data_IF_654393639712
#
_entry.id   IF_654393639712
#
_cell.length_a   1.000
_cell.length_b   1.000
_cell.length_c   1.000
_cell.angle_alpha   90.00
_cell.angle_beta   90.00
_cell.angle_gamma   90.00
#
_symmetry.space_group_name_H-M   'P 1'
#
loop_
_entity.id
_entity.type
_entity.pdbx_description
1 polymer ?
#
# COMPACT_ATOMS: atom_id res chain seq x y z
N UNK A 1 0.76 -21.19 -11.81
CA UNK A 1 0.74 -19.82 -11.69
C UNK A 1 -0.40 -18.72 -12.20
N UNK A 2 -1.64 -19.59 -11.42
CA UNK A 2 -2.86 -18.78 -12.47
C UNK A 2 -3.99 -18.22 -11.12
N UNK A 3 -2.79 -18.40 -9.63
CA UNK A 3 -4.11 -17.84 -8.31
C UNK A 3 -3.22 -16.36 -8.08
N UNK A 4 -2.10 -15.81 -8.23
CA UNK A 4 -1.43 -14.35 -8.65
C UNK A 4 -2.45 -13.49 -9.15
N UNK A 5 -2.79 -13.97 -10.29
CA UNK A 5 -3.93 -12.99 -11.28
C UNK A 5 -5.45 -13.12 -10.59
N UNK A 6 -6.18 -14.03 -9.86
CA UNK A 6 -7.00 -13.96 -8.82
C UNK A 6 -6.96 -13.08 -7.91
N UNK A 7 -5.46 -12.81 -7.24
CA UNK A 7 -5.18 -11.91 -6.00
C UNK A 7 -5.57 -10.68 -6.47
N UNK A 8 -6.93 -10.31 -5.49
CA UNK A 8 -7.47 -8.53 -5.92
C UNK A 8 -6.77 -7.55 -4.98
N UNK A 9 -5.17 -8.18 -4.86
CA UNK A 9 -4.50 -7.44 -4.30
C UNK A 9 -4.20 -5.72 -5.10
N UNK A 10 -4.29 -4.73 -4.03
CA UNK A 10 -3.80 -3.23 -4.91
C UNK A 10 -2.88 -2.65 -4.76
N UNK A 11 -1.89 -2.47 -5.68
CA UNK A 11 -0.76 -2.03 -5.51
C UNK A 11 -0.96 -0.40 -4.30
N UNK A 12 0.12 -0.38 -3.40
CA UNK A 12 0.10 0.51 -2.26
C UNK A 12 -0.74 -0.14 -0.56
N UNK A 13 -1.89 -0.77 -1.28
CA UNK A 13 -2.38 -0.87 -0.21
C UNK A 13 -1.93 -2.12 1.11
N UNK A 14 -2.34 -2.03 2.30
CA UNK A 14 -1.85 -2.70 3.22
C UNK A 14 -2.96 -4.23 3.55
N UNK A 15 -2.18 -5.28 4.10
CA UNK A 15 -3.01 -6.43 4.23
C UNK A 15 -2.57 -6.96 5.19
N UNK A 16 -3.31 -7.21 6.58
CA UNK A 16 -3.17 -8.03 7.45
C UNK A 16 -2.41 -9.46 6.77
N UNK A 17 -1.24 -9.54 7.52
CA UNK A 17 -0.51 -10.89 7.49
C UNK A 17 -0.73 -11.90 8.72
N UNK A 18 -1.48 -13.01 8.03
CA UNK A 18 -1.88 -13.93 8.86
C UNK A 18 -0.64 -15.07 9.05
N UNK A 19 0.46 -15.04 8.09
CA UNK A 19 1.30 -15.96 8.27
C UNK A 19 2.34 -15.23 7.22
N UNK A 20 3.79 -15.87 7.33
CA UNK A 20 4.51 -15.39 6.69
C UNK A 20 5.73 -16.55 6.71
N UNK A 21 5.77 -17.23 5.61
CA UNK A 21 6.73 -18.43 4.95
C UNK A 21 7.58 -17.82 4.03
N UNK A 22 8.86 -18.79 3.56
CA UNK A 22 9.68 -18.64 2.85
C UNK A 22 8.97 -18.76 1.42
N UNK A 23 8.37 -19.56 0.79
CA UNK A 23 7.49 -19.37 -0.03
C UNK A 23 6.26 -18.67 -0.37
N UNK A 24 5.05 -18.75 0.49
CA UNK A 24 4.09 -18.17 0.72
C UNK A 24 3.62 -16.99 2.01
N UNK A 25 2.90 -15.99 1.76
CA UNK A 25 2.46 -15.21 2.97
C UNK A 25 0.63 -15.47 2.43
N UNK A 26 0.21 -15.37 3.99
CA UNK A 26 -1.15 -15.99 3.83
C UNK A 26 -1.57 -14.11 4.18
N UNK A 27 -2.36 -13.69 3.20
CA UNK A 27 -2.65 -12.17 3.47
C UNK A 27 -4.58 -12.48 4.03
N UNK A 28 -5.15 -10.97 4.30
CA UNK A 28 -6.80 -10.81 4.51
C UNK A 28 -6.93 -10.01 3.91
N UNK A 29 -7.48 -10.60 2.92
CA UNK A 29 -8.01 -9.09 1.59
C UNK A 29 -9.58 -9.39 1.61
N UNK A 30 -10.09 -8.58 1.59
CA UNK A 30 -11.69 -8.37 1.87
C UNK A 30 -11.87 -8.76 2.51
N UNK A 31 -11.91 -9.58 3.80
CA UNK A 31 -12.46 -10.21 4.77
C UNK A 31 -12.26 -11.82 4.47
N UNK A 32 -11.20 -12.10 3.09
CA UNK A 32 -10.79 -13.84 2.48
C UNK A 32 -9.25 -13.82 2.82
N UNK A 33 -8.76 -15.17 2.93
CA UNK A 33 -7.66 -15.40 3.25
C UNK A 33 -6.83 -15.70 1.44
N UNK A 34 -6.00 -15.17 1.22
CA UNK A 34 -5.45 -15.35 0.58
C UNK A 34 -3.89 -15.44 0.38
N UNK A 35 -3.27 -16.26 -0.50
CA UNK A 35 -2.06 -16.94 -0.22
C UNK A 35 -1.01 -16.59 -1.57
N UNK A 36 -0.33 -15.66 -0.89
CA UNK A 36 0.77 -14.91 -2.48
C UNK A 36 1.68 -14.57 -2.49
N UNK A 37 2.86 -15.19 -3.05
CA UNK A 37 4.58 -14.80 -2.77
C UNK A 37 4.94 -14.10 -2.26
N UNK A 38 5.86 -14.12 -1.19
CA UNK A 38 6.42 -12.99 -0.52
C UNK A 38 7.45 -12.18 -1.46
N UNK A 39 7.39 -12.62 -2.17
CA UNK A 39 8.63 -11.70 -4.11
C UNK A 39 7.50 -10.17 -4.35
N UNK A 40 6.07 -10.66 -4.15
CA UNK A 40 4.93 -9.41 -4.72
C UNK A 40 5.11 -8.55 -3.75
N UNK A 41 5.40 -9.01 -2.38
CA UNK A 41 4.96 -7.73 -1.07
C UNK A 41 6.17 -7.13 -0.23
N UNK A 42 6.10 -6.05 0.01
CA UNK A 42 6.72 -5.39 0.56
C UNK A 42 6.18 -5.68 2.56
N UNK A 43 7.06 -6.64 2.98
CA UNK A 43 6.51 -6.70 4.35
C UNK A 43 7.43 -5.76 5.52
N UNK A 44 5.74 -4.98 5.97
CA UNK A 44 6.50 -3.83 7.08
C UNK A 44 5.95 -4.59 8.87
N UNK A 45 6.95 -4.68 9.60
CA UNK A 45 6.26 -4.59 10.91
C UNK A 45 5.21 -3.79 11.40
N UNK A 46 5.25 -2.34 11.28
CA UNK A 46 4.14 -1.13 11.46
C UNK A 46 3.48 -0.83 10.51
N UNK A 47 1.92 -0.91 11.10
CA UNK A 47 0.96 -0.41 10.08
C UNK A 47 1.85 1.30 9.66
N UNK A 48 1.67 1.62 8.28
CA UNK A 48 2.36 3.33 8.05
C UNK A 48 1.49 3.93 8.74
N UNK A 49 1.42 5.28 8.98
CA UNK A 49 0.85 6.44 9.37
C UNK A 49 0.86 7.32 8.14
N UNK A 50 0.96 7.92 7.08
CA UNK A 50 1.09 8.23 5.98
C UNK A 50 0.77 7.66 5.20
N UNK A 51 -0.19 8.12 4.07
CA UNK A 51 -1.00 8.15 2.99
C UNK A 51 0.21 7.44 1.86
N UNK A 52 0.11 6.43 1.45
CA UNK A 52 0.75 5.73 0.33
C UNK A 52 0.49 5.73 -0.96
N UNK A 53 1.23 6.44 -1.90
CA UNK A 53 1.27 6.80 -2.91
C UNK A 53 1.60 6.08 -4.30
N UNK A 54 0.45 6.34 -5.14
CA UNK A 54 1.00 5.51 -6.45
C UNK A 54 1.04 6.26 -7.26
N UNK A 55 2.00 6.66 -8.07
CA UNK A 55 2.14 7.96 -8.78
C UNK A 55 2.03 7.24 -10.22
N UNK A 56 2.43 6.20 -10.69
CA UNK A 56 2.25 5.27 -12.05
C UNK A 56 -0.02 5.69 -12.58
N UNK A 57 -0.45 5.67 -11.38
CA UNK A 57 -1.82 5.00 -11.11
C UNK A 57 -2.53 6.27 -10.76
N UNK A 58 -1.46 7.46 -10.34
CA UNK A 58 -2.31 9.05 -9.88
C UNK A 58 -3.63 8.58 -8.77
N UNK A 59 -3.07 7.85 -7.40
CA UNK A 59 -3.57 7.67 -6.20
C UNK A 59 -2.90 7.99 -4.88
N UNK A 60 -3.87 7.62 -4.13
CA UNK A 60 -3.16 7.68 -2.55
C UNK A 60 -4.41 6.33 -2.05
N UNK A 61 -3.32 5.68 -0.97
CA UNK A 61 -4.30 4.54 -0.28
C UNK A 61 -4.48 4.63 0.99
N UNK A 62 -5.16 5.06 1.76
CA UNK A 62 -5.31 5.41 3.42
C UNK A 62 -4.81 4.29 4.45
N UNK A 63 -3.73 4.88 5.19
CA UNK A 63 -2.80 4.16 5.79
C UNK A 63 -3.91 3.39 7.01
N UNK A 64 -5.37 3.56 7.08
CA UNK A 64 -5.73 3.40 8.07
C UNK A 64 -7.12 1.70 7.74
N UNK A 65 -7.49 2.18 6.59
CA UNK A 65 -9.01 1.62 5.91
C UNK A 65 -8.34 0.86 4.55
N UNK A 66 -7.38 1.52 3.70
CA UNK A 66 -6.40 1.16 2.86
C UNK A 66 -7.37 1.42 1.61
N UNK A 67 -8.25 2.54 1.87
CA UNK A 67 -9.22 2.86 0.48
C UNK A 67 -8.74 4.05 -0.44
N UNK A 68 -8.76 3.71 -1.26
CA UNK A 68 -7.95 4.61 -2.49
C UNK A 68 -8.71 5.74 -3.07
N UNK A 69 -7.93 6.90 -3.23
CA UNK A 69 -8.67 8.35 -3.64
C UNK A 69 -7.59 8.51 -4.72
N UNK A 70 -8.30 8.76 -5.94
CA UNK A 70 -7.78 9.99 -7.18
C UNK A 70 -7.01 10.92 -6.50
N UNK A 71 -5.81 11.08 -6.87
CA UNK A 71 -5.10 11.96 -6.61
C UNK A 71 -5.27 12.88 -7.47
N UNK A 72 -5.36 14.24 -8.27
CA UNK A 72 -4.79 15.72 -8.58
C UNK A 72 -3.76 16.03 -8.17
N UNK A 73 -3.90 17.00 -7.37
CA UNK A 73 -2.33 17.61 -6.60
C UNK A 73 -2.27 16.79 -4.94
N UNK A 74 -1.33 16.36 -4.65
CA UNK A 74 -1.12 16.58 -3.57
C UNK A 74 -1.16 17.07 -2.30
N UNK A 75 -2.00 17.04 -1.17
CA UNK A 75 -1.95 18.39 -0.50
C UNK A 75 -0.96 17.44 0.64
N UNK A 76 -0.59 18.53 1.40
CA UNK A 76 0.22 18.52 2.75
C UNK A 76 -0.30 17.37 3.56
N UNK A 77 -1.88 17.49 4.01
CA UNK A 77 -2.31 16.32 5.11
C UNK A 77 -4.31 15.80 4.34
N UNK A 78 -4.55 14.94 4.44
CA UNK A 78 -5.61 14.52 3.78
C UNK A 78 -6.60 13.96 4.69
N UNK A 79 -8.00 14.21 4.88
CA UNK A 79 -8.84 13.24 5.73
C UNK A 79 -9.09 12.39 5.08
N UNK A 80 -9.40 10.99 5.45
CA UNK A 80 -10.12 10.02 4.53
C UNK A 80 -11.17 9.96 4.31
N UNK A 81 -12.20 9.85 2.93
CA UNK A 81 -13.63 9.76 3.21
C UNK A 81 -14.05 8.34 3.47
N UNK A 82 -13.87 7.69 3.71
CA UNK A 82 -14.00 6.21 4.44
C UNK A 82 -13.85 6.02 5.93
N UNK A 83 -12.67 6.38 6.75
CA UNK A 83 -12.39 6.49 7.99
C UNK A 83 -12.24 7.91 8.34
N UNK A 84 -13.04 8.69 8.26
CA UNK A 84 -12.66 10.35 8.91
C UNK A 84 -11.40 10.69 9.55
N UNK A 85 -9.98 9.60 9.50
CA UNK A 85 -8.98 9.97 10.12
C UNK A 85 -7.99 11.26 8.90
N UNK A 86 -7.52 11.88 9.70
CA UNK A 86 -6.60 12.89 8.58
C UNK A 86 -4.93 12.15 9.07
N UNK A 87 -4.55 11.99 8.10
CA UNK A 87 -2.99 11.22 7.75
C UNK A 87 -2.36 12.60 6.76
N UNK A 88 -1.13 12.68 7.38
CA UNK A 88 -0.12 13.31 6.51
C UNK A 88 -0.01 12.33 5.04
N UNK A 89 0.81 12.87 4.17
CA UNK A 89 1.77 12.50 3.12
C UNK A 89 3.19 12.47 3.79
N UNK A 90 3.27 11.08 2.56
CA UNK A 90 5.14 11.32 3.20
C UNK A 90 5.38 12.55 2.10
N UNK A 91 6.46 13.20 3.06
CA UNK A 91 7.02 14.41 2.29
C UNK A 91 7.68 13.44 0.87
N UNK A 92 7.89 14.13 -0.28
CA UNK A 92 8.96 13.47 -0.96
C UNK A 92 10.40 14.33 -0.57
N UNK A 93 11.09 13.40 0.03
CA UNK A 93 12.64 13.62 0.10
C UNK A 93 12.97 13.17 -1.13
N UNK A 94 13.49 14.66 -1.92
CA UNK A 94 13.87 14.19 -3.22
C UNK A 94 15.35 13.75 -3.11
N UNK A 95 14.43 12.50 -3.59
CA UNK A 95 15.75 11.44 -4.08
C UNK A 95 16.31 12.19 -5.26
N UNK A 96 17.69 12.77 -4.80
CA UNK A 96 18.67 13.45 -5.46
C UNK A 96 19.22 12.43 -6.15
N UNK A 97 18.76 11.67 -7.91
CA UNK A 97 19.31 10.78 -8.70
C UNK A 97 20.34 10.57 -8.22
N UNK A 98 20.97 9.42 -7.81
CA UNK A 98 22.25 8.95 -8.18
C UNK A 98 23.19 9.35 -9.36
N UNK A 99 24.04 10.61 -8.78
CA UNK A 99 25.12 11.27 -9.78
C UNK A 99 25.79 10.23 -10.75
N UNK A 100 25.23 9.81 -12.29
CA UNK A 100 26.15 9.16 -12.88
C UNK A 100 27.29 9.63 -12.73
N UNK A 101 28.46 8.46 -13.20
CA UNK A 101 29.62 8.51 -13.73
C UNK A 101 29.97 7.36 -14.24
#
# INVERSE_FOLDING_TARGET
MDDVRRCQLRRGAWYPVLSLGADEAVLVVRHQSMIVPPAYLEIVRTRPSRWTVVPRERYAVCPNCAERVALGTRPERMRCGRCSEAFEFELEHEYSAPHET
#
